data_IF_061605448151
#
_entry.id   IF_061605448151
#
_cell.length_a   1.000
_cell.length_b   1.000
_cell.length_c   1.000
_cell.angle_alpha   90.00
_cell.angle_beta   90.00
_cell.angle_gamma   90.00
#
_symmetry.space_group_name_H-M   'P 1'
#
loop_
_entity.id
_entity.type
_entity.pdbx_description
1 polymer ?
#
# COMPACT_ATOMS: atom_id res chain seq x y z
N UNK A 1 -7.91 -8.76 -22.05
CA UNK A 1 -8.09 -9.18 -21.13
C UNK A 1 -7.18 -8.92 -20.00
N UNK A 2 -7.37 -7.38 -19.33
CA UNK A 2 -6.80 -7.06 -18.10
C UNK A 2 -6.83 -7.61 -16.82
N UNK A 3 -5.00 -7.68 -16.29
CA UNK A 3 -4.54 -8.95 -15.32
C UNK A 3 -5.64 -8.35 -14.55
N UNK A 4 -5.30 -6.49 -13.73
CA UNK A 4 -6.23 -5.69 -12.87
C UNK A 4 -7.41 -5.55 -13.76
N UNK A 5 -8.73 -5.41 -13.40
CA UNK A 5 -9.70 -5.13 -13.39
C UNK A 5 -11.04 -4.56 -12.49
N UNK A 6 -11.71 -4.04 -12.75
CA UNK A 6 -13.26 -3.40 -12.10
C UNK A 6 -13.63 -4.46 -10.74
N UNK A 7 -13.25 -5.90 -11.54
CA UNK A 7 -13.53 -7.31 -10.37
C UNK A 7 -12.56 -8.15 -10.29
N UNK A 8 -11.21 -7.32 -9.82
CA UNK A 8 -10.61 -7.73 -9.78
C UNK A 8 -10.29 -8.83 -7.99
N UNK A 9 -10.37 -9.78 -8.23
CA UNK A 9 -10.43 -10.97 -6.62
C UNK A 9 -11.95 -10.94 -6.66
N UNK A 10 -12.76 -10.68 -7.18
CA UNK A 10 -14.40 -10.78 -6.66
C UNK A 10 -14.67 -11.49 -8.04
N UNK A 11 -15.87 -12.90 -7.35
CA UNK A 11 -15.63 -13.85 -8.36
C UNK A 11 -17.53 -13.90 -8.44
N UNK A 12 -18.24 -13.89 -7.76
CA UNK A 12 -19.65 -13.43 -7.92
C UNK A 12 -20.15 -12.20 -7.98
N UNK A 13 -21.42 -12.29 -8.64
CA UNK A 13 -21.99 -10.71 -9.15
C UNK A 13 -22.58 -10.42 -8.30
N UNK A 14 -23.14 -10.76 -6.85
CA UNK A 14 -22.99 -10.11 -5.79
C UNK A 14 -21.97 -8.94 -5.05
N UNK A 15 -20.97 -9.86 -4.75
CA UNK A 15 -20.04 -9.24 -4.58
C UNK A 15 -19.12 -8.27 -5.21
N UNK A 16 -19.50 -8.23 -6.38
CA UNK A 16 -19.44 -6.94 -7.69
C UNK A 16 -20.37 -5.63 -7.24
N UNK A 17 -21.41 -6.16 -7.05
CA UNK A 17 -22.28 -4.98 -6.31
C UNK A 17 -22.38 -4.84 -5.23
N UNK A 18 -21.75 -5.40 -4.15
CA UNK A 18 -21.36 -4.95 -2.99
C UNK A 18 -20.26 -3.63 -2.89
N UNK A 19 -18.97 -4.16 -3.60
CA UNK A 19 -17.77 -3.19 -3.66
C UNK A 19 -18.21 -2.12 -4.28
N UNK A 20 -18.56 -2.20 -5.52
CA UNK A 20 -19.05 -1.24 -6.49
C UNK A 20 -19.72 0.18 -5.74
N UNK A 21 -21.01 -0.67 -5.03
CA UNK A 21 -22.29 0.37 -4.65
C UNK A 21 -21.76 0.72 -3.76
N UNK A 22 -21.06 0.33 -2.43
CA UNK A 22 -20.89 0.22 -1.10
C UNK A 22 -19.75 0.62 -0.81
N UNK A 23 -18.76 -0.64 -0.85
CA UNK A 23 -17.72 -0.89 -0.10
C UNK A 23 -16.45 0.57 -0.81
N UNK A 24 -16.75 0.66 -2.36
CA UNK A 24 -15.54 1.21 -2.94
C UNK A 24 -15.32 3.14 -2.26
N UNK A 25 -16.50 3.76 -2.60
CA UNK A 25 -16.27 4.94 -2.28
C UNK A 25 -16.55 5.50 -0.18
N UNK A 26 -16.66 4.06 0.73
CA UNK A 26 -16.54 4.01 2.02
C UNK A 26 -14.84 4.95 2.26
N UNK A 27 -14.76 5.89 3.36
CA UNK A 27 -13.22 6.00 3.73
C UNK A 27 -12.35 4.84 4.47
N UNK A 28 -11.28 5.34 4.22
CA UNK A 28 -10.53 4.01 4.99
C UNK A 28 -10.69 4.55 6.57
N UNK A 29 -10.24 3.67 7.09
CA UNK A 29 -10.58 3.64 8.81
C UNK A 29 -9.39 3.06 9.36
N UNK A 30 -7.90 3.36 9.50
CA UNK A 30 -6.85 3.12 9.07
C UNK A 30 -6.29 3.13 10.82
N UNK A 31 -7.02 2.32 11.75
CA UNK A 31 -7.08 2.80 13.04
C UNK A 31 -5.38 2.02 14.11
N UNK A 32 -4.65 1.45 13.35
CA UNK A 32 -3.59 1.37 13.53
C UNK A 32 -2.78 0.73 12.64
N UNK A 33 -1.86 1.83 12.32
CA UNK A 33 -0.55 1.88 11.48
C UNK A 33 0.64 2.05 12.34
N UNK A 34 1.80 1.56 10.97
CA UNK A 34 3.27 1.80 11.93
C UNK A 34 3.67 3.24 10.81
N UNK A 35 2.69 3.71 10.37
CA UNK A 35 3.21 5.18 9.84
C UNK A 35 4.20 6.26 10.06
N UNK A 36 5.47 6.42 10.22
CA UNK A 36 6.00 7.59 11.16
C UNK A 36 5.40 8.72 11.22
N UNK A 37 5.02 9.46 12.19
CA UNK A 37 4.30 10.44 12.34
C UNK A 37 5.22 11.77 12.09
N UNK A 38 6.20 11.87 11.99
CA UNK A 38 7.49 13.06 11.86
C UNK A 38 6.76 13.16 10.36
N UNK A 39 7.08 12.28 9.54
CA UNK A 39 6.74 12.36 7.71
C UNK A 39 5.34 12.87 7.43
N UNK A 40 4.31 12.58 8.69
CA UNK A 40 2.83 13.57 8.14
C UNK A 40 3.11 14.40 8.88
N UNK A 41 3.75 14.74 9.99
CA UNK A 41 3.83 16.14 10.56
C UNK A 41 4.39 16.88 9.66
N UNK A 42 5.27 16.86 8.90
CA UNK A 42 6.57 17.35 8.43
C UNK A 42 5.96 17.37 6.75
N UNK A 43 4.69 16.83 6.28
CA UNK A 43 4.73 16.55 4.93
C UNK A 43 5.69 16.35 4.14
N UNK A 44 6.40 15.31 4.53
CA UNK A 44 7.39 14.83 3.85
C UNK A 44 7.34 14.50 2.55
N UNK A 45 8.46 14.87 1.52
CA UNK A 45 8.46 14.62 0.23
C UNK A 45 9.55 13.70 0.00
N UNK A 46 9.23 12.68 -0.83
CA UNK A 46 10.26 11.46 -0.73
C UNK A 46 10.90 12.07 -2.36
N UNK A 47 12.30 11.88 -2.19
CA UNK A 47 13.28 12.08 -3.36
C UNK A 47 13.09 11.37 -4.44
N UNK A 48 12.42 9.80 -4.61
CA UNK A 48 12.22 9.04 -5.90
C UNK A 48 11.06 8.13 -5.06
N UNK A 49 10.67 7.42 -6.26
CA UNK A 49 9.62 6.29 -5.97
C UNK A 49 10.53 5.35 -5.25
N UNK A 50 12.11 5.40 -5.42
CA UNK A 50 12.72 3.96 -4.78
C UNK A 50 12.92 4.21 -3.37
N UNK A 51 12.75 5.36 -3.06
CA UNK A 51 12.84 5.91 -1.34
C UNK A 51 11.25 5.41 -1.23
N UNK A 52 10.65 6.21 -1.50
CA UNK A 52 8.92 5.44 -1.24
C UNK A 52 8.47 4.29 -1.00
N UNK A 53 9.47 3.28 -1.44
CA UNK A 53 8.74 1.98 -1.52
C UNK A 53 9.65 1.54 -0.93
N UNK A 54 11.04 1.42 -0.81
CA UNK A 54 12.46 0.15 -0.25
C UNK A 54 12.78 0.89 1.13
N UNK A 55 12.59 2.48 1.44
CA UNK A 55 12.94 3.03 2.69
C UNK A 55 12.68 2.15 3.96
N UNK A 56 11.02 2.23 4.06
CA UNK A 56 10.55 1.34 5.12
C UNK A 56 9.70 0.19 5.32
N UNK A 57 9.64 -0.28 4.31
CA UNK A 57 9.47 -1.96 4.09
C UNK A 57 10.62 -2.89 4.65
N UNK A 58 10.09 -3.54 5.96
CA UNK A 58 11.24 -4.43 6.41
C UNK A 58 11.21 -5.83 5.41
N UNK A 59 10.19 -6.41 5.00
CA UNK A 59 9.67 -7.25 4.19
C UNK A 59 10.92 -7.66 2.91
N UNK A 60 11.12 -6.62 2.04
CA UNK A 60 12.22 -5.97 1.13
C UNK A 60 13.38 -6.72 1.64
N UNK A 61 13.66 -5.95 3.55
CA UNK A 61 14.68 -5.88 3.78
C UNK A 61 15.77 -7.36 4.16
N UNK A 62 15.39 -8.32 3.13
CA UNK A 62 16.17 -9.40 3.45
C UNK A 62 17.99 -8.88 3.74
N UNK A 63 19.01 -9.37 3.99
CA UNK A 63 20.05 -8.63 4.58
C UNK A 63 20.71 -8.49 3.13
N UNK A 64 21.38 -7.40 2.82
CA UNK A 64 22.25 -6.99 2.46
C UNK A 64 23.16 -7.28 3.98
N UNK A 65 23.99 -8.44 3.44
CA UNK A 65 25.59 -8.70 3.92
C UNK A 65 26.17 -7.53 3.72
N UNK A 66 26.60 -6.75 4.70
CA UNK A 66 27.73 -6.18 4.59
C UNK A 66 29.22 -6.78 4.60
N UNK A 67 29.03 -7.41 3.25
CA UNK A 67 30.60 -7.83 2.79
C UNK A 67 31.62 -6.61 2.71
N UNK A 68 31.94 -6.09 4.05
CA UNK A 68 33.42 -5.07 4.33
C UNK A 68 34.14 -6.02 4.66
N UNK A 69 35.12 -6.40 4.04
CA UNK A 69 36.57 -6.80 4.41
C UNK A 69 36.92 -7.84 5.58
#
# INVERSE_FOLDING_TARGET
MNLINDNFMIGSPTGVKLYQQVARDLPIIDYHCHLEAKDIYENHRFSSITELWLARDALQRYPRRKDHG
#
